data_IF_562196269057
#
_entry.id   IF_562196269057
#
_cell.length_a   1.000
_cell.length_b   1.000
_cell.length_c   1.000
_cell.angle_alpha   90.00
_cell.angle_beta   90.00
_cell.angle_gamma   90.00
#
_symmetry.space_group_name_H-M   'P 1'
#
loop_
_entity.id
_entity.type
_entity.pdbx_description
1 polymer ?
#
# COMPACT_ATOMS: atom_id res chain seq x y z
N UNK A 1 -47.77 14.60 -20.26
CA UNK A 1 -47.24 14.34 -18.63
C UNK A 1 -46.90 13.04 -18.95
N UNK A 2 -45.23 12.63 -19.01
CA UNK A 2 -45.38 10.86 -19.62
C UNK A 2 -44.68 10.77 -18.52
N UNK A 3 -45.03 9.20 -18.76
CA UNK A 3 -44.81 8.16 -17.90
C UNK A 3 -43.57 7.54 -17.53
N UNK A 4 -42.75 8.85 -18.65
CA UNK A 4 -41.47 8.09 -18.85
C UNK A 4 -40.61 8.38 -18.03
N UNK A 5 -40.58 10.01 -16.94
CA UNK A 5 -39.85 10.03 -16.26
C UNK A 5 -40.09 9.39 -14.70
N UNK A 6 -40.92 8.51 -14.29
CA UNK A 6 -41.06 7.94 -13.34
C UNK A 6 -40.47 6.53 -13.24
N UNK A 7 -40.59 6.13 -14.62
CA UNK A 7 -39.85 5.00 -14.73
C UNK A 7 -38.27 4.95 -14.40
N UNK A 8 -37.43 6.15 -14.65
CA UNK A 8 -36.49 6.32 -14.91
C UNK A 8 -35.37 6.95 -13.45
N UNK A 9 -36.97 7.65 -12.37
CA UNK A 9 -37.14 7.56 -10.81
C UNK A 9 -36.70 6.08 -10.44
N UNK A 10 -37.54 5.43 -10.70
CA UNK A 10 -37.84 4.25 -9.95
C UNK A 10 -36.18 3.49 -10.44
N UNK A 11 -36.02 3.15 -11.56
CA UNK A 11 -34.82 2.34 -11.78
C UNK A 11 -33.79 2.69 -11.11
N UNK A 12 -33.46 4.36 -11.00
CA UNK A 12 -32.26 5.51 -10.52
C UNK A 12 -32.59 5.01 -9.09
N UNK A 13 -33.35 4.92 -8.05
CA UNK A 13 -33.29 4.94 -6.52
C UNK A 13 -33.53 3.31 -6.06
N UNK A 14 -33.77 2.40 -7.56
CA UNK A 14 -33.41 0.82 -7.38
C UNK A 14 -32.18 0.42 -7.47
N UNK A 15 -31.26 1.17 -8.47
CA UNK A 15 -30.11 0.93 -8.34
C UNK A 15 -29.35 0.75 -7.37
N UNK A 16 -29.59 2.51 -6.61
CA UNK A 16 -28.84 3.24 -5.36
C UNK A 16 -29.54 2.30 -3.88
N UNK A 17 -30.51 1.31 -3.83
CA UNK A 17 -30.68 0.82 -2.40
C UNK A 17 -30.44 -0.58 -2.74
N UNK A 18 -29.71 -1.17 -4.02
CA UNK A 18 -28.97 -2.52 -4.28
C UNK A 18 -27.95 -2.12 -4.35
N UNK A 19 -27.34 -1.54 -4.59
CA UNK A 19 -26.01 -0.44 -4.58
C UNK A 19 -25.14 -0.82 -2.91
N UNK A 20 -26.60 0.25 -1.73
CA UNK A 20 -26.66 0.03 -0.15
C UNK A 20 -26.39 -1.06 -0.02
N UNK A 21 -26.84 -1.96 0.00
CA UNK A 21 -27.51 -3.49 0.70
C UNK A 21 -26.43 -4.45 -0.23
N UNK A 22 -25.54 -4.30 -0.83
CA UNK A 22 -24.89 -4.81 -1.36
C UNK A 22 -23.26 -4.36 -0.91
N UNK A 23 -22.98 -3.11 -0.88
CA UNK A 23 -22.01 -2.60 -0.37
C UNK A 23 -21.85 -2.85 1.28
N UNK A 24 -22.64 -3.15 2.00
CA UNK A 24 -22.57 -2.81 3.74
C UNK A 24 -22.40 -4.73 3.58
N UNK A 25 -22.55 -5.48 2.68
CA UNK A 25 -22.26 -6.38 3.48
C UNK A 25 -20.94 -7.09 2.68
N UNK A 26 -19.80 -6.60 2.30
CA UNK A 26 -18.34 -6.30 2.45
C UNK A 26 -17.87 -6.68 3.59
N UNK A 27 -17.90 -7.48 4.53
CA UNK A 27 -16.92 -7.90 5.86
C UNK A 27 -15.61 -7.87 5.45
N UNK A 28 -14.63 -6.42 6.07
CA UNK A 28 -13.72 -6.97 5.95
C UNK A 28 -13.43 -8.05 6.32
N UNK A 29 -12.95 -8.96 5.73
CA UNK A 29 -11.83 -10.56 6.28
C UNK A 29 -10.44 -9.57 7.03
N UNK A 30 -10.59 -9.50 8.18
CA UNK A 30 -9.57 -9.59 9.08
C UNK A 30 -7.98 -10.56 9.08
N UNK A 31 -7.44 -10.45 7.78
CA UNK A 31 -6.58 -11.29 7.99
C UNK A 31 -5.38 -11.55 9.22
N UNK A 32 -5.62 -12.44 10.22
CA UNK A 32 -4.64 -12.49 10.94
C UNK A 32 -3.28 -13.05 10.73
N UNK A 33 -2.24 -12.36 10.65
CA UNK A 33 -1.18 -12.45 10.27
C UNK A 33 -0.36 -13.18 11.37
N UNK A 34 -0.35 -14.35 10.93
CA UNK A 34 0.37 -15.40 12.29
C UNK A 34 1.76 -14.78 12.23
N UNK A 35 2.17 -13.97 13.02
CA UNK A 35 3.59 -13.57 13.22
C UNK A 35 4.39 -14.73 13.82
N UNK A 36 5.48 -14.72 12.98
CA UNK A 36 6.34 -16.11 13.76
C UNK A 36 7.47 -15.28 15.11
N UNK A 37 7.37 -15.03 15.74
CA UNK A 37 8.22 -14.17 16.91
C UNK A 37 9.46 -14.47 16.90
N UNK A 38 10.34 -15.33 16.45
CA UNK A 38 12.02 -15.51 15.98
C UNK A 38 12.87 -14.27 15.39
N UNK A 39 12.06 -13.63 14.77
CA UNK A 39 12.50 -12.49 13.83
C UNK A 39 13.16 -10.96 14.66
N UNK A 40 13.03 -10.75 15.85
CA UNK A 40 13.19 -9.75 16.69
C UNK A 40 14.10 -10.41 17.81
N UNK A 41 14.62 -10.71 17.60
CA UNK A 41 15.80 -10.98 18.95
C UNK A 41 16.34 -9.36 19.66
N UNK A 42 16.02 -8.82 20.87
CA UNK A 42 16.36 -7.72 21.62
C UNK A 42 17.64 -7.98 21.85
N UNK A 43 18.50 -6.92 21.89
CA UNK A 43 20.11 -7.32 22.34
C UNK A 43 20.07 -6.72 23.89
N UNK A 44 19.77 -7.45 24.58
CA UNK A 44 19.23 -7.51 26.15
C UNK A 44 20.99 -6.86 27.00
N UNK A 45 21.75 -5.74 26.12
CA UNK A 45 23.00 -5.16 26.69
C UNK A 45 22.47 -3.74 26.73
N UNK A 46 21.41 -2.84 26.38
CA UNK A 46 21.12 -1.91 26.25
C UNK A 46 20.44 -1.58 27.70
N UNK A 47 21.09 -0.84 28.55
CA UNK A 47 20.43 0.13 30.40
C UNK A 47 19.37 0.73 29.59
N UNK A 48 18.10 0.73 30.63
CA UNK A 48 16.60 0.97 31.08
C UNK A 48 16.25 2.04 29.54
N UNK A 49 15.90 1.13 28.56
CA UNK A 49 15.64 2.60 27.25
C UNK A 49 14.26 3.29 27.69
N UNK A 50 14.36 4.19 28.23
CA UNK A 50 13.48 5.68 28.52
C UNK A 50 12.22 5.04 28.08
N UNK A 51 11.09 5.19 28.13
CA UNK A 51 9.83 4.85 28.07
C UNK A 51 9.44 6.27 26.44
N UNK A 52 10.02 7.16 27.02
CA UNK A 52 9.57 8.64 25.54
C UNK A 52 10.38 8.62 25.31
N UNK A 53 11.74 7.56 24.88
CA UNK A 53 12.56 7.30 23.50
C UNK A 53 11.82 6.34 22.52
N UNK A 54 11.09 5.79 23.07
CA UNK A 54 10.42 4.18 22.43
C UNK A 54 9.20 5.11 21.70
N UNK A 55 8.14 6.04 22.71
CA UNK A 55 7.47 7.11 21.84
C UNK A 55 7.83 7.60 20.53
N UNK A 56 9.15 8.20 20.40
CA UNK A 56 9.42 9.00 19.83
C UNK A 56 10.02 7.87 18.03
N UNK A 57 10.44 6.64 18.58
CA UNK A 57 10.68 5.36 17.52
C UNK A 57 9.62 5.24 16.77
N UNK A 58 8.70 5.13 17.63
CA UNK A 58 7.10 4.60 17.28
C UNK A 58 6.51 5.50 16.34
N UNK A 59 5.72 6.75 16.71
CA UNK A 59 5.70 8.04 16.23
C UNK A 59 5.97 8.07 14.56
N UNK A 60 7.34 7.85 14.39
CA UNK A 60 8.00 7.88 13.10
C UNK A 60 8.49 7.04 12.30
N UNK A 61 7.07 5.99 12.02
CA UNK A 61 6.94 5.05 11.12
C UNK A 61 6.07 5.47 9.28
N UNK A 62 6.71 5.50 8.37
CA UNK A 62 5.88 5.51 7.08
C UNK A 62 6.04 4.01 6.28
N UNK A 63 5.09 4.39 5.18
CA UNK A 63 5.13 3.21 4.25
C UNK A 63 5.58 4.27 2.70
N UNK A 64 6.37 3.61 2.09
CA UNK A 64 6.24 4.13 0.27
C UNK A 64 5.95 3.29 -0.50
N UNK A 65 5.16 3.69 -1.56
CA UNK A 65 4.60 2.83 -2.34
C UNK A 65 5.87 3.27 -3.67
N UNK A 66 6.68 2.34 -4.15
CA UNK A 66 7.91 2.73 -5.35
C UNK A 66 6.93 2.10 -6.26
N UNK A 67 6.12 3.08 -7.11
CA UNK A 67 5.59 2.54 -8.82
C UNK A 67 6.51 3.11 -9.89
N UNK A 68 6.40 1.76 -10.93
CA UNK A 68 6.83 2.02 -12.39
C UNK A 68 6.31 2.69 -13.16
N UNK A 69 7.30 2.99 -13.56
CA UNK A 69 6.72 4.90 -13.90
C UNK A 69 6.65 4.69 -15.79
N UNK A 70 7.35 3.18 -16.01
CA UNK A 70 7.98 2.71 -17.59
C UNK A 70 6.26 2.34 -18.02
N UNK A 71 5.41 1.46 -16.97
CA UNK A 71 4.04 1.05 -17.34
C UNK A 71 3.41 1.94 -17.68
N UNK A 72 3.44 3.19 -17.83
CA UNK A 72 2.87 4.37 -18.22
C UNK A 72 0.98 4.24 -17.45
N UNK A 73 1.15 3.74 -16.17
CA UNK A 73 -0.34 3.36 -15.48
C UNK A 73 -1.33 4.29 -15.40
N UNK A 74 -2.56 4.81 -15.53
CA UNK A 74 -3.25 5.58 -15.66
C UNK A 74 -3.96 6.01 -14.00
N UNK A 75 -4.37 7.10 -13.62
CA UNK A 75 -4.32 7.52 -12.76
C UNK A 75 -5.51 6.59 -11.20
N UNK A 76 -6.59 5.81 -12.38
CA UNK A 76 -7.17 5.12 -11.32
C UNK A 76 -6.46 3.67 -11.15
N UNK A 77 -5.76 3.03 -11.97
CA UNK A 77 -5.31 1.90 -11.50
C UNK A 77 -4.65 2.00 -10.45
N UNK A 78 -3.08 3.22 -10.23
CA UNK A 78 -2.58 3.42 -9.06
C UNK A 78 -3.28 3.58 -8.05
N UNK A 79 -4.02 4.18 -7.39
CA UNK A 79 -5.07 4.40 -6.80
C UNK A 79 -5.76 3.00 -6.18
N UNK A 80 -6.06 2.21 -6.83
CA UNK A 80 -6.21 0.91 -6.60
C UNK A 80 -5.82 0.18 -6.14
N UNK A 81 -4.16 -0.26 -6.64
CA UNK A 81 -3.27 -0.38 -6.15
C UNK A 81 -2.49 0.14 -4.79
N UNK A 82 -2.68 1.51 -4.00
CA UNK A 82 -2.11 2.36 -3.91
C UNK A 82 -3.46 1.82 -1.98
N UNK A 83 -4.62 1.32 -2.10
CA UNK A 83 -5.47 0.99 -1.55
C UNK A 83 -5.25 0.13 -0.28
N UNK A 84 -4.72 0.31 0.24
CA UNK A 84 -4.36 0.34 1.95
C UNK A 84 -4.29 0.69 3.09
N UNK A 85 -6.10 1.68 3.48
CA UNK A 85 -6.30 2.56 4.24
C UNK A 85 -6.89 1.97 5.70
N UNK A 86 -6.30 1.86 6.60
CA UNK A 86 -6.47 1.58 7.57
C UNK A 86 -5.91 2.30 8.93
N UNK A 87 -5.06 2.33 8.84
CA UNK A 87 -3.84 3.18 10.25
C UNK A 87 -3.64 4.26 9.65
N UNK A 88 -3.90 5.23 10.65
CA UNK A 88 -3.82 6.57 9.80
C UNK A 88 -2.02 7.08 9.97
N UNK A 89 -1.14 5.99 9.45
CA UNK A 89 0.59 6.00 8.68
C UNK A 89 0.82 6.30 7.81
N UNK A 90 1.58 7.75 7.75
CA UNK A 90 2.53 8.13 6.49
C UNK A 90 2.51 7.19 5.65
N UNK A 91 1.50 7.74 4.61
CA UNK A 91 1.51 7.00 2.91
C UNK A 91 2.31 8.05 1.67
N UNK A 92 3.64 7.38 1.20
CA UNK A 92 4.25 8.46 0.05
C UNK A 92 4.14 7.65 -1.29
N UNK A 93 4.24 8.58 -2.53
CA UNK A 93 4.33 7.40 -3.42
C UNK A 93 4.36 7.93 -4.33
N UNK A 94 6.31 7.00 -4.53
CA UNK A 94 7.05 7.43 -5.55
C UNK A 94 7.41 6.78 -6.63
N UNK A 95 8.43 7.34 -7.56
CA UNK A 95 8.30 6.75 -9.30
C UNK A 95 9.94 5.84 -9.09
N UNK A 96 9.95 4.67 -10.04
CA UNK A 96 10.74 4.47 -10.42
C UNK A 96 10.85 4.39 -12.32
N UNK A 97 11.88 4.05 -12.61
CA UNK A 97 11.72 4.21 -14.29
C UNK A 97 12.09 2.18 -14.82
N UNK A 98 11.97 1.58 -13.90
CA UNK A 98 12.20 0.16 -14.70
C UNK A 98 12.21 -0.69 -13.51
N UNK A 99 11.52 -2.07 -14.25
CA UNK A 99 11.61 -3.54 -13.54
C UNK A 99 12.84 -3.74 -12.08
N UNK A 100 13.90 -2.81 -12.90
CA UNK A 100 14.96 -3.31 -12.78
C UNK A 100 15.47 -2.81 -11.25
N UNK A 101 15.33 -1.10 -11.57
CA UNK A 101 15.43 -0.48 -10.50
C UNK A 101 14.67 -1.38 -9.31
N UNK A 102 13.17 -1.39 -9.44
CA UNK A 102 12.47 -1.84 -8.09
C UNK A 102 12.96 -3.12 -7.82
N UNK A 103 13.68 -3.84 -8.42
CA UNK A 103 14.15 -5.07 -7.83
C UNK A 103 15.44 -4.46 -6.68
N UNK A 104 16.18 -3.53 -7.78
CA UNK A 104 17.73 -2.95 -6.72
C UNK A 104 17.66 -2.54 -5.52
N UNK A 105 16.27 -1.68 -4.82
CA UNK A 105 15.22 -1.09 -4.38
C UNK A 105 15.13 -2.18 -3.29
N UNK A 106 14.68 -3.51 -3.99
CA UNK A 106 14.16 -4.39 -2.88
C UNK A 106 15.45 -4.99 -2.35
N UNK A 107 16.02 -5.23 -2.61
CA UNK A 107 17.29 -5.89 -1.97
C UNK A 107 17.88 -5.16 -0.98
N UNK A 108 18.54 -3.96 -1.71
CA UNK A 108 18.70 -2.89 -0.79
C UNK A 108 17.74 -2.80 0.40
N UNK A 109 16.40 -2.98 0.38
CA UNK A 109 15.73 -2.91 1.77
C UNK A 109 15.72 -4.12 2.76
N UNK A 110 15.75 -5.33 2.00
CA UNK A 110 15.63 -6.13 2.67
C UNK A 110 16.78 -6.27 3.34
N UNK A 111 18.22 -6.07 3.33
CA UNK A 111 19.66 -5.97 3.20
C UNK A 111 19.44 -5.26 4.56
N UNK A 112 18.80 -4.56 5.09
CA UNK A 112 18.29 -3.22 5.96
C UNK A 112 16.81 -4.29 6.71
N UNK A 113 16.90 -5.27 6.56
CA UNK A 113 15.78 -5.84 7.36
C UNK A 113 14.44 -5.49 6.85
N UNK A 114 14.30 -4.46 6.01
CA UNK A 114 12.85 -3.75 6.26
C UNK A 114 12.09 -4.48 5.54
N UNK A 115 10.26 -4.59 6.12
CA UNK A 115 9.13 -5.63 5.57
C UNK A 115 9.07 -4.55 3.97
N UNK A 116 9.40 -5.19 2.55
CA UNK A 116 8.86 -4.93 1.39
C UNK A 116 7.45 -6.13 0.61
N UNK A 117 7.22 -5.91 -0.17
CA UNK A 117 6.46 -6.51 -0.61
C UNK A 117 6.28 -5.97 -2.43
N UNK A 118 6.19 -7.05 -3.08
CA UNK A 118 6.67 -6.49 -4.64
C UNK A 118 4.65 -6.85 -5.47
N UNK A 119 4.10 -5.84 -5.57
CA UNK A 119 2.76 -6.38 -6.22
C UNK A 119 2.88 -6.94 -7.90
N UNK A 120 2.44 -7.78 -8.27
CA UNK A 120 2.36 -8.90 -9.91
C UNK A 120 1.03 -8.54 -10.49
N UNK A 121 0.80 -7.88 -11.15
CA UNK A 121 -0.40 -7.85 -12.34
C UNK A 121 -0.56 -8.78 -12.57
N UNK A 122 -1.78 -9.50 -12.53
CA UNK A 122 -2.93 -10.37 -12.70
C UNK A 122 -2.95 -11.04 -14.09
N UNK A 123 -2.61 -9.65 -15.11
CA UNK A 123 -3.17 -9.83 -16.66
C UNK A 123 -4.54 -9.79 -17.03
N UNK A 124 -5.24 -8.87 -16.16
CA UNK A 124 -6.64 -8.43 -15.88
C UNK A 124 -6.95 -7.18 -15.86
N UNK A 125 -5.38 -6.15 -16.61
CA UNK A 125 -5.26 -4.97 -16.81
C UNK A 125 -4.60 -4.77 -18.24
N UNK A 126 -4.76 -3.60 -18.56
CA UNK A 126 -3.93 -2.96 -19.71
C UNK A 126 -2.19 -3.21 -19.60
N UNK A 127 -1.82 -3.91 -18.19
CA UNK A 127 -0.55 -4.10 -18.06
C UNK A 127 -0.27 -5.20 -18.35
N UNK A 128 0.73 -5.46 -18.82
CA UNK A 128 1.60 -7.17 -19.10
C UNK A 128 1.42 -8.11 -18.10
N UNK A 129 0.29 -9.40 -18.02
CA UNK A 129 0.46 -10.46 -17.14
C UNK A 129 1.75 -10.86 -16.39
N UNK A 130 1.78 -10.41 -14.84
CA UNK A 130 3.20 -11.19 -14.49
C UNK A 130 4.10 -10.13 -14.39
N UNK A 131 3.90 -8.46 -14.88
CA UNK A 131 4.43 -7.35 -14.66
C UNK A 131 4.59 -7.09 -12.89
N UNK A 132 5.92 -6.89 -12.59
CA UNK A 132 5.96 -6.44 -10.91
C UNK A 132 5.51 -5.04 -11.35
N UNK A 133 4.88 -3.83 -10.73
CA UNK A 133 3.91 -3.22 -10.86
C UNK A 133 4.79 -2.03 -9.72
N UNK A 134 4.32 -2.72 -8.35
CA UNK A 134 4.42 -1.64 -7.64
C UNK A 134 5.34 -2.48 -6.68
N UNK A 135 6.51 -1.93 -5.30
CA UNK A 135 6.49 -2.13 -4.39
C UNK A 135 6.53 -1.44 -3.21
N UNK A 136 5.88 -1.72 -1.85
CA UNK A 136 6.08 -1.33 -0.81
C UNK A 136 6.95 -1.84 -0.09
N UNK A 137 7.32 -0.95 0.70
CA UNK A 137 8.27 -0.55 1.92
C UNK A 137 7.74 0.23 2.96
N UNK A 138 7.99 -0.56 4.25
CA UNK A 138 7.16 -0.32 5.41
C UNK A 138 8.74 -0.39 6.87
N UNK A 139 8.80 0.65 7.46
CA UNK A 139 9.47 1.30 8.43
C UNK A 139 9.65 2.38 9.05
N UNK A 140 10.95 2.67 10.06
CA UNK A 140 10.94 3.77 10.41
C UNK A 140 11.73 4.67 9.49
N UNK A 141 11.35 6.23 9.23
CA UNK A 141 11.48 7.15 8.27
C UNK A 141 12.43 6.82 8.11
N UNK A 142 13.39 7.27 8.64
CA UNK A 142 15.46 7.38 8.10
C UNK A 142 15.66 6.00 7.50
N UNK A 143 14.89 5.00 8.20
CA UNK A 143 15.78 3.75 7.43
C UNK A 143 15.06 3.66 6.41
N UNK A 144 13.90 3.69 5.91
CA UNK A 144 13.21 3.97 4.86
C UNK A 144 13.79 5.17 3.79
N UNK A 145 14.11 6.52 4.41
CA UNK A 145 14.50 7.10 3.34
C UNK A 145 16.07 6.62 3.02
N UNK A 146 17.09 5.78 3.69
CA UNK A 146 18.37 5.38 3.52
C UNK A 146 17.57 4.79 1.62
N UNK A 147 16.81 3.87 1.93
CA UNK A 147 16.07 3.29 0.48
C UNK A 147 15.83 4.50 -0.77
N UNK A 148 15.14 5.40 -0.37
CA UNK A 148 14.05 5.94 -1.39
C UNK A 148 14.38 7.43 -1.54
N UNK A 149 14.87 8.21 -0.77
CA UNK A 149 15.00 9.70 -0.57
C UNK A 149 15.76 10.32 -1.94
N UNK A 150 16.01 9.35 -2.91
CA UNK A 150 16.48 9.99 -4.42
C UNK A 150 15.49 9.81 -5.56
N UNK A 151 14.43 9.20 -4.82
CA UNK A 151 13.45 8.96 -6.01
C UNK A 151 12.56 10.23 -5.55
N UNK A 152 11.67 10.57 -7.19
CA UNK A 152 11.18 11.81 -7.08
C UNK A 152 9.28 11.08 -6.58
N UNK A 153 8.44 11.86 -6.22
CA UNK A 153 6.98 12.30 -6.47
C UNK A 153 6.86 11.52 -7.32
N UNK A 154 5.60 10.86 -7.83
CA UNK A 154 4.99 9.47 -8.82
C UNK A 154 4.03 11.27 -9.41
#
# INVERSE_FOLDING_TARGET
MDLSWLSAFLVGAGCLALGYLTGTRHRAHSIVVKQNPAAFAVDRNKGPLDIEKLADIVEDFKMVLVVRNDLKMGKGKIAAQCRWEMCGQVKVVLKCESEEDLLILQGRAKSLKLPTHITIDAGRTQIAPNSRTVMAILGPAVSVDNVTGGLKLL
#
